data_IF_623154992998
#
_entry.id   IF_623154992998
#
_cell.length_a   1.000
_cell.length_b   1.000
_cell.length_c   1.000
_cell.angle_alpha   90.00
_cell.angle_beta   90.00
_cell.angle_gamma   90.00
#
_symmetry.space_group_name_H-M   'P 1'
#
loop_
_entity.id
_entity.type
_entity.pdbx_description
1 polymer ?
#
# COMPACT_ATOMS: atom_id res chain seq x y z
N UNK A 1 -0.41 -9.38 13.51
CA UNK A 1 0.24 -9.84 12.13
C UNK A 1 1.56 -10.39 12.15
N UNK A 2 1.65 -11.48 12.25
CA UNK A 2 2.51 -12.33 11.39
C UNK A 2 3.81 -12.10 11.12
N UNK A 3 5.07 -12.94 10.89
CA UNK A 3 5.97 -12.51 10.29
C UNK A 3 5.59 -13.22 9.36
N UNK A 4 5.93 -13.07 7.79
CA UNK A 4 5.78 -13.84 6.58
C UNK A 4 6.27 -14.79 6.31
N UNK A 5 7.72 -15.31 7.07
CA UNK A 5 8.42 -16.55 7.56
C UNK A 5 9.24 -17.12 8.33
N UNK A 6 9.80 -18.14 8.50
CA UNK A 6 9.46 -18.86 9.59
C UNK A 6 11.22 -18.71 10.10
N UNK A 7 11.54 -18.96 11.64
CA UNK A 7 12.73 -18.65 11.84
C UNK A 7 14.02 -19.69 11.04
N UNK A 8 13.26 -20.56 10.80
CA UNK A 8 14.19 -22.11 10.35
C UNK A 8 14.97 -21.56 8.60
N UNK A 9 13.65 -21.09 7.85
CA UNK A 9 13.78 -20.85 6.64
C UNK A 9 14.81 -19.57 6.63
N UNK A 10 14.72 -18.45 7.66
CA UNK A 10 15.56 -17.44 8.14
C UNK A 10 17.23 -17.52 8.44
N UNK A 11 17.41 -18.54 8.58
CA UNK A 11 18.36 -19.27 9.45
C UNK A 11 19.23 -20.02 8.51
N UNK A 12 18.66 -20.83 7.54
CA UNK A 12 19.19 -21.64 6.66
C UNK A 12 19.44 -20.98 5.50
N UNK A 13 19.33 -19.63 4.91
CA UNK A 13 19.91 -18.71 4.29
C UNK A 13 19.69 -19.04 3.19
N UNK A 14 18.68 -19.91 2.33
CA UNK A 14 18.76 -20.15 0.94
C UNK A 14 17.37 -19.70 -0.06
N UNK A 15 16.75 -18.51 1.10
CA UNK A 15 15.73 -18.21 0.34
C UNK A 15 15.51 -16.46 0.81
N UNK A 16 16.08 -15.92 1.52
CA UNK A 16 16.44 -14.92 1.78
C UNK A 16 18.12 -13.90 1.25
N UNK A 17 18.21 -13.39 0.57
CA UNK A 17 19.54 -12.88 -0.15
C UNK A 17 20.04 -12.26 1.28
N UNK A 18 21.41 -12.09 0.99
CA UNK A 18 22.03 -11.61 2.36
C UNK A 18 21.86 -9.94 2.36
N UNK A 19 21.44 -9.34 1.46
CA UNK A 19 21.23 -8.01 1.24
C UNK A 19 20.12 -7.65 2.03
N UNK A 20 19.14 -8.29 2.24
CA UNK A 20 17.59 -8.26 2.85
C UNK A 20 17.75 -9.07 4.41
N UNK A 21 18.89 -9.32 4.82
CA UNK A 21 18.90 -10.27 6.23
C UNK A 21 19.89 -9.42 6.73
N UNK A 22 20.01 -9.14 8.00
CA UNK A 22 20.82 -9.01 8.81
C UNK A 22 20.79 -9.66 10.32
N UNK A 23 22.10 -9.91 10.78
CA UNK A 23 22.54 -10.53 12.01
C UNK A 23 22.98 -9.52 13.11
N UNK A 24 21.90 -9.69 14.40
CA UNK A 24 22.83 -8.72 15.47
C UNK A 24 23.03 -9.63 16.46
N UNK A 25 24.06 -9.84 17.18
CA UNK A 25 24.36 -10.62 18.43
C UNK A 25 23.66 -9.92 19.67
N UNK A 26 23.82 -8.65 19.58
CA UNK A 26 23.85 -7.78 21.18
C UNK A 26 22.38 -6.68 20.58
N UNK A 27 21.35 -6.71 21.73
CA UNK A 27 20.83 -5.31 21.25
C UNK A 27 21.53 -3.87 21.11
N UNK A 28 21.70 -3.54 19.91
CA UNK A 28 22.86 -2.20 19.93
C UNK A 28 21.34 -1.02 19.15
N UNK A 29 21.16 0.23 19.76
CA UNK A 29 19.59 0.10 19.27
C UNK A 29 20.23 1.37 18.09
N UNK A 30 21.29 2.02 17.97
CA UNK A 30 21.76 2.88 17.07
C UNK A 30 22.14 1.94 15.73
N UNK A 31 22.69 1.15 15.29
CA UNK A 31 22.93 0.72 14.17
C UNK A 31 21.53 -0.70 13.90
N UNK A 32 20.70 -1.17 14.63
CA UNK A 32 19.53 -1.17 14.60
C UNK A 32 18.63 -0.45 13.47
N UNK A 33 18.20 0.27 14.49
CA UNK A 33 17.58 1.77 14.37
C UNK A 33 18.01 2.53 12.34
N UNK A 34 19.56 2.29 12.31
CA UNK A 34 19.81 2.40 10.80
C UNK A 34 19.14 1.09 10.08
N UNK A 35 19.37 0.26 10.32
CA UNK A 35 18.75 -1.03 9.57
C UNK A 35 17.60 -1.03 9.37
N UNK A 36 16.59 -0.75 10.31
CA UNK A 36 15.39 0.07 10.42
C UNK A 36 14.92 0.40 9.22
N UNK A 37 15.82 1.89 8.97
CA UNK A 37 15.42 3.15 8.35
C UNK A 37 15.82 2.33 6.71
N UNK A 38 17.19 1.80 6.87
CA UNK A 38 17.33 1.17 5.62
C UNK A 38 16.59 -0.09 4.34
N UNK A 39 15.44 -0.69 5.72
CA UNK A 39 14.63 -1.51 5.07
C UNK A 39 13.32 -0.87 4.79
N UNK A 40 13.02 0.28 5.59
CA UNK A 40 12.10 0.92 5.24
C UNK A 40 12.23 1.85 4.13
N UNK A 41 13.33 2.18 3.18
CA UNK A 41 13.88 2.91 2.28
C UNK A 41 13.63 2.01 0.99
N UNK A 42 14.26 0.48 1.67
CA UNK A 42 13.45 -0.63 0.40
C UNK A 42 14.52 0.14 -1.23
N UNK A 43 15.45 0.77 -1.46
CA UNK A 43 15.65 1.37 -2.74
C UNK A 43 15.62 0.43 -4.24
N UNK A 44 15.97 -0.85 -3.71
CA UNK A 44 16.12 -1.70 -4.62
C UNK A 44 14.61 -2.25 -5.01
N UNK A 45 13.94 -1.89 -4.22
CA UNK A 45 12.29 -2.55 -4.05
C UNK A 45 12.58 -4.10 -3.86
N UNK A 46 12.60 -4.89 -2.86
CA UNK A 46 13.28 -6.36 -2.63
C UNK A 46 12.21 -6.17 -1.85
N UNK A 47 11.08 -5.68 -1.27
CA UNK A 47 10.11 -5.44 -0.28
C UNK A 47 10.63 -5.78 1.01
N UNK A 48 11.78 -4.77 1.43
CA UNK A 48 12.58 -4.62 2.23
C UNK A 48 13.04 -5.57 3.17
N UNK A 49 13.28 -6.07 4.79
CA UNK A 49 14.01 -6.62 4.75
C UNK A 49 13.94 -7.35 6.57
N UNK A 50 14.74 -8.32 7.03
CA UNK A 50 14.63 -8.71 8.52
C UNK A 50 15.60 -8.98 9.29
N UNK A 51 15.85 -8.27 10.20
CA UNK A 51 16.85 -8.48 11.28
C UNK A 51 16.82 -9.56 12.47
N UNK A 52 17.79 -10.26 12.64
CA UNK A 52 17.44 -10.96 13.45
C UNK A 52 18.40 -10.81 15.10
N UNK A 53 17.97 -10.33 15.95
CA UNK A 53 18.19 -9.78 16.96
C UNK A 53 18.96 -10.88 17.87
N UNK A 54 19.69 -11.01 18.62
CA UNK A 54 20.39 -12.68 19.63
C UNK A 54 21.26 -13.07 18.66
N UNK A 55 21.66 -13.22 17.61
CA UNK A 55 21.91 -14.46 16.37
C UNK A 55 23.43 -13.12 15.92
N UNK A 56 24.89 -13.71 16.48
CA UNK A 56 26.01 -13.87 16.52
C UNK A 56 25.49 -14.26 13.89
N UNK A 57 26.65 -13.14 13.78
CA UNK A 57 26.72 -13.49 11.82
C UNK A 57 28.48 -13.96 11.71
N UNK A 58 28.56 -15.30 11.18
CA UNK A 58 29.94 -15.13 10.53
C UNK A 58 30.12 -15.23 9.20
N UNK A 59 30.74 -14.89 8.22
CA UNK A 59 31.05 -14.55 7.48
C UNK A 59 29.57 -14.79 6.50
N UNK A 60 28.69 -13.87 7.02
CA UNK A 60 27.21 -14.12 5.98
C UNK A 60 26.50 -15.24 6.43
N UNK A 61 26.76 -15.84 7.66
CA UNK A 61 26.19 -17.48 8.12
C UNK A 61 26.00 -16.73 9.56
N UNK A 62 24.60 -17.49 10.05
CA UNK A 62 24.55 -17.47 11.32
C UNK A 62 25.29 -18.42 11.88
N UNK A 63 26.42 -17.65 13.01
CA UNK A 63 26.70 -18.50 13.99
C UNK A 63 25.72 -19.17 15.24
N UNK A 64 26.54 -20.97 14.95
CA UNK A 64 25.86 -21.64 15.69
C UNK A 64 26.71 -22.21 16.97
N UNK A 65 26.11 -22.54 18.63
CA UNK A 65 24.93 -22.48 18.75
C UNK A 65 24.58 -20.70 19.25
N UNK A 66 23.02 -20.11 18.77
CA UNK A 66 22.97 -18.76 18.90
C UNK A 66 23.31 -18.20 20.16
N UNK A 67 23.24 -17.02 20.35
CA UNK A 67 23.82 -16.04 21.74
C UNK A 67 22.79 -16.06 22.44
N UNK A 68 21.17 -15.74 21.73
CA UNK A 68 19.91 -15.26 22.36
C UNK A 68 19.71 -14.67 23.36
N UNK A 69 18.77 -14.35 24.14
CA UNK A 69 18.49 -13.72 25.31
C UNK A 69 17.89 -14.42 26.31
N UNK A 70 17.69 -13.86 27.60
CA UNK A 70 16.65 -14.23 28.48
C UNK A 70 15.15 -13.69 27.85
N UNK A 71 14.62 -14.55 29.10
CA UNK A 71 12.86 -13.88 28.41
C UNK A 71 12.72 -12.35 28.91
N UNK A 72 13.02 -12.05 29.98
CA UNK A 72 13.28 -11.06 31.21
C UNK A 72 13.74 -9.42 30.37
N UNK A 73 14.63 -10.11 29.13
CA UNK A 73 15.39 -8.91 28.27
C UNK A 73 14.36 -8.61 27.30
N UNK A 74 13.39 -9.67 26.41
CA UNK A 74 12.34 -9.52 25.35
C UNK A 74 11.82 -8.19 25.57
N UNK A 75 10.94 -7.76 26.34
CA UNK A 75 10.06 -6.96 26.66
C UNK A 75 10.86 -5.72 26.81
N UNK A 76 11.43 -5.10 27.77
CA UNK A 76 12.61 -4.40 27.62
C UNK A 76 13.22 -4.00 26.13
N UNK A 77 13.83 -4.92 25.29
CA UNK A 77 14.28 -4.86 24.19
C UNK A 77 13.36 -4.40 23.27
N UNK A 78 11.75 -5.08 23.27
CA UNK A 78 10.58 -4.36 22.61
C UNK A 78 10.16 -3.49 22.49
N UNK A 79 10.12 -2.36 23.79
CA UNK A 79 9.42 -1.24 24.52
C UNK A 79 10.56 -0.19 23.86
N UNK A 80 12.01 -0.76 24.25
CA UNK A 80 13.11 0.44 23.92
C UNK A 80 13.39 0.45 22.00
N UNK A 81 13.04 -0.33 21.29
CA UNK A 81 12.61 -0.26 19.92
C UNK A 81 11.62 0.08 19.28
N UNK A 82 10.44 0.11 20.19
CA UNK A 82 9.61 1.11 19.57
C UNK A 82 9.61 2.57 20.08
N UNK A 83 10.19 2.91 21.06
CA UNK A 83 10.57 4.08 21.42
C UNK A 83 11.24 5.02 20.58
N UNK A 84 12.58 3.78 19.71
CA UNK A 84 13.55 4.58 18.97
C UNK A 84 12.75 4.58 17.34
N UNK A 85 12.06 3.38 17.15
CA UNK A 85 11.13 3.75 15.98
C UNK A 85 10.62 4.83 15.63
N UNK A 86 10.14 5.84 16.66
CA UNK A 86 9.61 6.78 16.79
C UNK A 86 10.11 8.06 16.24
N UNK A 87 11.51 7.87 16.35
CA UNK A 87 12.85 8.90 15.52
C UNK A 87 12.58 9.04 13.87
N UNK A 88 12.05 7.80 13.74
CA UNK A 88 11.93 7.65 12.06
C UNK A 88 11.01 8.60 11.26
N UNK A 89 11.43 9.37 10.72
CA UNK A 89 10.40 10.07 10.11
C UNK A 89 10.10 10.40 8.01
N UNK A 90 9.30 9.81 7.23
CA UNK A 90 7.88 9.48 8.26
C UNK A 90 8.11 8.34 9.33
N UNK A 91 7.29 8.62 10.36
CA UNK A 91 6.88 7.28 11.45
C UNK A 91 6.83 6.24 10.64
N UNK A 92 7.45 5.24 11.12
CA UNK A 92 7.72 3.77 10.28
C UNK A 92 8.12 2.82 11.56
N UNK A 93 7.23 2.31 11.97
CA UNK A 93 7.21 0.71 13.08
C UNK A 93 7.32 -0.43 12.27
N UNK A 94 8.41 -1.52 12.45
CA UNK A 94 8.25 -2.69 11.91
C UNK A 94 7.66 -3.86 12.69
N UNK A 95 7.69 -5.05 12.04
CA UNK A 95 6.59 -5.70 12.71
C UNK A 95 7.89 -6.44 13.10
N UNK A 96 7.54 -6.77 14.87
CA UNK A 96 8.45 -7.63 15.91
C UNK A 96 7.66 -8.55 16.56
N UNK A 97 8.70 -9.73 16.20
CA UNK A 97 8.00 -11.22 17.08
C UNK A 97 9.38 -11.84 17.75
N UNK A 98 8.61 -11.83 18.97
CA UNK A 98 9.88 -12.84 19.65
C UNK A 98 9.73 -14.38 19.25
N UNK A 99 10.59 -14.84 18.97
CA UNK A 99 10.89 -16.66 18.82
C UNK A 99 11.98 -17.39 19.70
N UNK A 100 11.25 -18.49 19.69
CA UNK A 100 12.06 -19.64 20.89
C UNK A 100 12.61 -20.14 19.58
N UNK A 101 14.27 -20.08 19.49
CA UNK A 101 15.16 -21.38 19.24
C UNK A 101 15.98 -21.71 19.97
N UNK A 102 16.02 -22.91 19.92
CA UNK A 102 17.42 -23.50 20.72
C UNK A 102 17.12 -23.43 21.85
N UNK A 103 16.05 -23.31 22.80
CA UNK A 103 16.16 -22.93 23.69
C UNK A 103 16.42 -21.55 24.46
N UNK A 104 16.71 -20.44 23.42
CA UNK A 104 16.76 -19.13 23.96
C UNK A 104 15.56 -18.27 22.95
N UNK A 105 15.69 -16.77 23.60
CA UNK A 105 14.79 -16.15 22.92
C UNK A 105 15.47 -15.32 21.97
N UNK A 106 15.09 -15.32 20.40
CA UNK A 106 15.56 -13.96 19.43
C UNK A 106 14.27 -13.06 19.10
N UNK A 107 14.58 -11.74 18.90
CA UNK A 107 13.65 -11.12 18.15
C UNK A 107 14.04 -11.13 16.34
N UNK A 108 12.60 -11.60 16.14
CA UNK A 108 12.74 -11.38 14.14
C UNK A 108 12.19 -10.10 13.80
N UNK A 109 12.41 -8.90 13.63
CA UNK A 109 12.43 -7.58 13.24
C UNK A 109 12.24 -7.53 11.81
N UNK A 110 11.05 -7.42 11.25
CA UNK A 110 10.78 -7.67 9.93
C UNK A 110 10.65 -6.54 9.20
N UNK A 111 10.93 -5.47 8.55
CA UNK A 111 10.77 -4.22 7.98
C UNK A 111 10.28 -4.38 6.81
N UNK A 112 9.07 -4.38 5.91
CA UNK A 112 8.54 -4.20 4.69
C UNK A 112 9.08 -2.64 4.06
N UNK A 113 9.13 -2.89 2.85
CA UNK A 113 9.47 -1.40 2.27
C UNK A 113 8.27 -0.49 2.82
N UNK A 114 8.35 0.74 2.97
CA UNK A 114 8.06 1.46 3.68
C UNK A 114 7.01 2.39 2.55
N UNK A 115 5.49 2.76 2.65
CA UNK A 115 4.52 3.62 1.35
C UNK A 115 4.72 4.88 1.44
N UNK A 116 5.69 5.71 2.33
CA UNK A 116 5.67 7.10 2.42
C UNK A 116 7.12 7.16 2.50
N UNK A 117 8.31 6.51 1.88
CA UNK A 117 9.31 6.59 1.38
C UNK A 117 9.60 8.44 0.87
N UNK A 118 10.48 8.81 1.27
CA UNK A 118 11.99 8.60 2.24
C UNK A 118 12.10 8.52 3.38
N UNK A 119 12.35 7.61 3.99
CA UNK A 119 12.95 7.37 5.75
C UNK A 119 13.95 8.18 6.10
N UNK A 120 13.93 8.93 7.16
CA UNK A 120 15.14 9.32 7.91
C UNK A 120 15.07 8.94 9.22
N UNK A 121 16.32 9.08 9.83
CA UNK A 121 16.70 8.72 10.96
C UNK A 121 17.98 9.27 11.73
N UNK A 122 18.01 9.54 13.14
CA UNK A 122 18.75 10.52 13.76
C UNK A 122 20.40 9.55 13.38
N UNK A 123 21.13 10.58 13.21
CA UNK A 123 22.40 10.00 12.65
C UNK A 123 23.45 9.39 13.62
N UNK A 124 22.89 10.06 15.01
CA UNK A 124 23.66 9.25 16.22
C UNK A 124 22.37 9.34 17.44
N UNK A 125 22.39 8.64 18.31
CA UNK A 125 21.21 8.78 19.40
C UNK A 125 21.99 9.50 20.94
N UNK A 126 22.43 10.04 20.53
CA UNK A 126 22.79 11.31 21.63
C UNK A 126 21.43 12.27 22.24
N UNK A 127 21.67 12.66 23.76
CA UNK A 127 20.51 13.52 23.80
C UNK A 127 20.09 14.92 22.48
N UNK A 128 20.81 15.10 22.57
CA UNK A 128 20.40 16.10 21.40
C UNK A 128 20.62 15.88 19.81
N UNK A 129 20.60 14.72 19.79
CA UNK A 129 20.68 14.61 18.17
C UNK A 129 21.65 15.37 16.82
N UNK A 130 22.89 15.66 17.76
CA UNK A 130 23.69 16.52 17.41
C UNK A 130 24.93 16.33 16.16
N UNK A 131 24.12 15.08 15.45
CA UNK A 131 24.90 14.88 14.22
C UNK A 131 23.22 14.85 13.35
N UNK A 132 22.10 15.85 13.80
CA UNK A 132 20.90 15.84 12.67
C UNK A 132 20.43 14.20 12.41
N UNK A 133 19.74 13.91 10.78
CA UNK A 133 18.92 13.10 10.77
C UNK A 133 19.72 12.67 9.04
N UNK A 134 19.86 11.48 9.26
CA UNK A 134 19.83 10.93 7.69
C UNK A 134 19.02 9.55 7.43
N UNK A 135 19.36 9.53 5.70
CA UNK A 135 18.66 8.66 5.14
C UNK A 135 19.55 7.47 5.13
N UNK A 136 19.20 6.33 4.97
CA UNK A 136 19.60 5.13 5.35
C UNK A 136 19.62 4.34 4.18
N UNK A 137 20.34 3.35 3.73
CA UNK A 137 19.94 2.25 2.73
C UNK A 137 20.78 1.15 2.41
N UNK A 138 19.96 0.02 2.08
CA UNK A 138 20.82 -1.31 2.26
C UNK A 138 21.42 -1.04 0.67
N UNK A 139 22.79 -1.87 0.52
CA UNK A 139 23.68 -1.85 -0.56
C UNK A 139 24.50 -3.19 -0.40
N UNK A 140 24.21 -4.52 -1.00
CA UNK A 140 24.51 -5.78 -0.37
C UNK A 140 24.50 -6.04 1.23
N UNK A 141 25.22 -6.33 1.72
CA UNK A 141 24.68 -7.11 3.18
C UNK A 141 24.80 -5.93 4.18
N UNK A 142 24.90 -4.86 3.88
CA UNK A 142 25.87 -3.26 4.50
C UNK A 142 24.53 -2.03 4.43
N UNK A 143 24.12 -1.94 5.87
CA UNK A 143 23.28 -0.64 5.77
C UNK A 143 24.74 0.53 5.59
N UNK A 144 24.50 1.33 5.12
CA UNK A 144 24.86 2.66 4.94
C UNK A 144 24.09 4.02 4.43
N UNK A 145 25.27 5.08 5.21
CA UNK A 145 24.07 6.84 4.94
C UNK A 145 24.24 6.52 3.59
N UNK A 146 22.85 7.40 2.75
CA UNK A 146 22.47 7.86 1.58
C UNK A 146 23.49 8.77 1.40
N UNK A 147 24.19 9.04 0.27
CA UNK A 147 25.00 9.93 -0.16
C UNK A 147 23.86 11.30 -1.12
N UNK A 148 24.43 12.78 -1.45
CA UNK A 148 23.13 12.86 -2.15
C UNK A 148 22.60 12.73 -2.78
N UNK A 149 23.56 11.82 -4.25
CA UNK A 149 22.70 11.25 -5.13
C UNK A 149 21.92 10.20 -4.88
N UNK A 150 21.90 9.48 -4.20
CA UNK A 150 21.24 8.53 -3.55
C UNK A 150 19.85 8.97 -2.67
N UNK A 151 20.41 9.51 -2.27
CA UNK A 151 19.13 10.50 -1.44
C UNK A 151 18.26 11.07 -2.71
N UNK A 152 18.75 11.84 -3.68
CA UNK A 152 17.69 12.28 -4.83
C UNK A 152 16.90 10.93 -5.78
N UNK A 153 17.87 9.73 -5.28
CA UNK A 153 17.21 8.81 -6.19
C UNK A 153 16.02 8.39 -5.33
N UNK A 154 16.05 8.14 -3.99
CA UNK A 154 14.46 7.92 -2.95
C UNK A 154 13.98 8.57 -3.24
N UNK A 155 13.94 10.48 -3.17
CA UNK A 155 12.52 11.12 -3.56
C UNK A 155 12.25 11.22 -5.13
N UNK A 156 13.16 10.32 -6.20
CA UNK A 156 12.47 10.08 -7.05
C UNK A 156 11.67 9.09 -7.14
N UNK A 157 12.39 7.80 -6.57
CA UNK A 157 11.19 6.75 -6.52
C UNK A 157 9.86 6.71 -5.58
N UNK A 158 9.95 7.50 -4.46
CA UNK A 158 9.16 8.04 -4.05
C UNK A 158 7.80 8.88 -4.70
N UNK A 159 8.53 9.57 -5.58
CA UNK A 159 7.07 10.48 -6.65
C UNK A 159 7.03 9.68 -7.40
N UNK A 160 7.34 8.15 -8.32
CA UNK A 160 7.40 7.84 -9.32
C UNK A 160 6.07 6.69 -9.28
N UNK A 161 6.07 6.23 -7.75
CA UNK A 161 4.87 5.33 -7.95
C UNK A 161 3.68 5.89 -7.55
N UNK A 162 2.39 6.03 -8.58
CA UNK A 162 1.11 6.50 -8.29
C UNK A 162 0.37 5.84 -7.53
N UNK A 163 -0.28 6.73 -6.82
CA UNK A 163 -1.38 5.87 -5.37
C UNK A 163 -2.10 4.45 -6.07
N UNK A 164 -2.28 4.48 -7.55
CA UNK A 164 -2.85 3.22 -7.99
C UNK A 164 -1.90 2.55 -7.85
N UNK A 165 -0.90 2.29 -7.66
CA UNK A 165 0.30 1.05 -7.59
C UNK A 165 1.06 1.24 -6.55
N UNK A 166 0.25 1.76 -5.82
CA UNK A 166 1.39 1.59 -4.17
C UNK A 166 0.56 -0.01 -4.04
N UNK A 167 1.15 -0.53 -2.55
CA UNK A 167 1.10 -1.76 -2.14
C UNK A 167 0.46 -1.37 -0.72
N UNK A 168 -1.06 -1.94 -0.62
CA UNK A 168 -1.55 -1.37 0.65
C UNK A 168 -1.06 -2.92 1.86
N UNK A 169 -0.84 -2.16 2.91
CA UNK A 169 -0.09 -3.11 3.57
C UNK A 169 -1.24 -3.64 4.60
N UNK A 170 -2.37 -2.71 4.96
CA UNK A 170 -3.18 -3.24 5.75
C UNK A 170 -3.96 -4.25 5.08
N UNK A 171 -3.96 -4.36 3.96
CA UNK A 171 -5.05 -5.02 3.01
C UNK A 171 -3.96 -6.92 2.98
N UNK A 172 -4.96 -7.74 2.61
CA UNK A 172 -4.74 -9.09 1.84
C UNK A 172 -5.22 -9.43 0.94
N UNK A 173 -4.73 -10.48 0.26
CA UNK A 173 -5.42 -11.22 -1.24
C UNK A 173 -6.56 -11.43 -1.16
N UNK A 174 -7.42 -11.90 0.40
CA UNK A 174 -8.13 -12.44 0.32
C UNK A 174 -9.71 -11.31 0.19
N UNK A 175 -9.04 -10.19 0.47
CA UNK A 175 -9.84 -8.40 0.32
C UNK A 175 -10.26 -8.52 -1.10
N UNK A 176 -9.50 -9.13 -2.08
CA UNK A 176 -9.73 -8.73 -3.39
C UNK A 176 -10.58 -9.76 -3.78
N UNK A 177 -11.86 -10.12 -4.43
CA UNK A 177 -12.90 -10.54 -5.09
C UNK A 177 -12.77 -11.03 -6.46
N UNK A 178 -12.69 -12.50 -6.39
CA UNK A 178 -12.75 -12.90 -7.89
C UNK A 178 -13.92 -12.72 -8.77
N UNK A 179 -14.93 -12.37 -8.07
CA UNK A 179 -16.37 -12.60 -9.24
C UNK A 179 -16.43 -10.84 -9.95
N UNK A 180 -15.50 -9.94 -8.57
CA UNK A 180 -15.94 -8.76 -9.09
C UNK A 180 -14.69 -8.54 -10.63
N UNK A 181 -13.20 -9.14 -10.50
CA UNK A 181 -11.69 -9.35 -11.32
C UNK A 181 -12.94 -9.97 -12.55
N UNK A 182 -13.47 -11.43 -12.73
CA UNK A 182 -13.94 -11.97 -13.81
C UNK A 182 -15.20 -11.55 -14.21
N UNK A 183 -15.88 -10.35 -13.18
CA UNK A 183 -17.24 -9.90 -14.00
C UNK A 183 -16.39 -8.73 -14.81
N UNK A 184 -15.55 -7.91 -14.29
CA UNK A 184 -14.77 -6.95 -15.25
C UNK A 184 -14.35 -7.30 -16.46
N UNK A 185 -13.66 -8.42 -16.37
CA UNK A 185 -12.67 -9.03 -17.40
C UNK A 185 -13.54 -9.76 -18.79
N UNK A 186 -14.68 -10.00 -18.32
CA UNK A 186 -16.11 -10.46 -19.20
C UNK A 186 -16.27 -8.99 -19.86
N UNK A 187 -16.55 -8.11 -19.59
CA UNK A 187 -17.33 -6.90 -19.75
C UNK A 187 -15.95 -5.98 -20.40
N UNK A 188 -15.15 -6.46 -20.32
CA UNK A 188 -14.06 -5.84 -21.53
C UNK A 188 -13.43 -6.63 -22.39
N UNK A 189 -14.02 -7.51 -22.58
CA UNK A 189 -13.74 -8.79 -23.45
C UNK A 189 -12.21 -9.47 -23.70
N UNK A 190 -11.84 -9.34 -22.55
CA UNK A 190 -10.19 -9.75 -22.17
C UNK A 190 -10.10 -11.27 -22.37
N UNK A 191 -9.43 -11.62 -22.98
CA UNK A 191 -8.98 -13.06 -23.17
C UNK A 191 -8.77 -13.61 -21.79
N UNK A 192 -7.77 -13.30 -20.85
CA UNK A 192 -7.76 -13.37 -19.24
C UNK A 192 -9.03 -13.90 -19.02
N UNK A 193 -10.16 -13.55 -19.08
CA UNK A 193 -11.14 -14.01 -18.55
C UNK A 193 -11.47 -15.75 -18.72
N UNK A 194 -11.19 -16.10 -19.86
CA UNK A 194 -11.23 -17.97 -20.32
C UNK A 194 -10.27 -18.29 -19.18
N UNK A 195 -9.58 -17.83 -19.15
CA UNK A 195 -8.15 -18.46 -18.78
C UNK A 195 -7.95 -18.29 -17.06
N UNK A 196 -8.91 -17.22 -16.57
CA UNK A 196 -9.34 -16.74 -15.09
C UNK A 196 -10.14 -17.78 -14.53
N UNK A 197 -10.84 -18.79 -15.66
CA UNK A 197 -11.64 -19.57 -15.17
C UNK A 197 -11.07 -21.06 -14.42
N UNK A 198 -9.62 -21.45 -14.52
CA UNK A 198 -8.48 -22.36 -14.48
C UNK A 198 -7.64 -21.48 -13.77
N UNK A 199 -7.49 -20.51 -13.42
CA UNK A 199 -6.30 -19.78 -13.51
C UNK A 199 -6.24 -20.12 -11.83
N UNK A 200 -4.93 -20.32 -10.77
CA UNK A 200 -4.78 -20.05 -9.45
C UNK A 200 -5.09 -18.64 -8.87
N UNK A 201 -6.05 -18.46 -7.92
CA UNK A 201 -6.63 -16.50 -8.01
C UNK A 201 -4.88 -15.83 -7.79
N UNK A 202 -3.83 -15.94 -7.01
CA UNK A 202 -3.25 -15.30 -6.74
C UNK A 202 -2.16 -15.10 -7.62
N UNK A 203 -2.07 -16.07 -8.91
CA UNK A 203 -1.68 -15.74 -10.18
C UNK A 203 -2.42 -15.36 -11.25
N UNK A 204 -3.65 -15.14 -10.99
CA UNK A 204 -4.73 -14.27 -11.86
C UNK A 204 -4.37 -12.48 -11.01
N UNK A 205 -4.22 -12.54 -9.74
CA UNK A 205 -4.19 -11.09 -9.33
C UNK A 205 -2.15 -10.81 -9.78
N UNK A 206 -1.69 -11.24 -9.87
CA UNK A 206 -0.28 -11.38 -10.39
C UNK A 206 -0.45 -10.52 -12.08
N UNK A 207 -1.01 -11.69 -12.97
CA UNK A 207 -1.39 -11.17 -14.14
C UNK A 207 -2.29 -10.15 -14.51
N UNK A 208 -2.70 -9.88 -13.72
CA UNK A 208 -3.53 -8.10 -13.72
C UNK A 208 -2.31 -7.26 -13.14
N UNK A 209 -1.64 -7.12 -12.07
CA UNK A 209 -0.78 -6.20 -11.66
C UNK A 209 -1.72 -5.48 -10.66
N UNK A 210 -2.53 -6.54 -9.92
CA UNK A 210 -3.37 -5.96 -8.73
C UNK A 210 -2.98 -6.27 -7.29
N UNK A 211 -1.64 -7.11 -7.21
CA UNK A 211 -0.68 -7.39 -6.01
C UNK A 211 0.65 -7.44 -6.68
N UNK A 212 1.30 -7.26 -5.05
CA UNK A 212 2.71 -6.38 -5.44
C UNK A 212 3.39 -7.09 -4.24
N UNK A 213 4.61 -7.20 -4.20
CA UNK A 213 5.27 -7.51 -3.12
C UNK A 213 5.78 -9.12 -3.23
N UNK A 214 6.66 -9.62 -2.60
CA UNK A 214 8.03 -11.02 -2.51
C UNK A 214 6.52 -11.87 -2.38
N UNK A 215 7.29 -13.28 -2.87
CA UNK A 215 6.36 -14.29 -2.63
C UNK A 215 5.98 -14.62 -1.26
N UNK A 216 6.88 -14.24 0.05
CA UNK A 216 6.73 -14.37 1.09
C UNK A 216 5.56 -13.50 1.37
N UNK A 217 5.58 -11.88 0.97
CA UNK A 217 4.66 -11.17 1.55
C UNK A 217 4.06 -10.27 0.05
N UNK A 218 2.97 -10.90 -0.45
CA UNK A 218 2.23 -10.16 -1.47
C UNK A 218 1.40 -9.77 -1.05
N UNK A 219 0.87 -7.95 -1.50
CA UNK A 219 -0.23 -7.66 -1.05
C UNK A 219 -1.05 -6.86 -2.37
N UNK A 220 -2.50 -6.20 -2.29
CA UNK A 220 -2.83 -5.85 -3.16
C UNK A 220 -1.98 -4.64 -3.15
N UNK A 221 -2.31 -3.78 -4.59
CA UNK A 221 -2.29 -2.32 -5.09
C UNK A 221 -3.46 -1.49 -4.68
N UNK A 222 -3.37 -0.06 -4.37
CA UNK A 222 -4.84 0.46 -4.00
C UNK A 222 -6.04 0.38 -5.09
N UNK A 223 -5.19 0.25 -6.61
CA UNK A 223 -6.22 -0.03 -7.46
C UNK A 223 -6.75 -1.05 -7.76
N UNK A 224 -6.51 -2.12 -7.11
CA UNK A 224 -7.16 -3.24 -6.71
C UNK A 224 -8.00 -3.47 -6.08
N UNK A 225 -7.83 -2.89 -5.03
CA UNK A 225 -8.90 -2.83 -4.02
C UNK A 225 -10.25 -1.87 -4.30
N UNK A 226 -9.79 -0.92 -4.73
CA UNK A 226 -10.23 0.44 -5.60
C UNK A 226 -11.04 -0.27 -6.60
N UNK A 227 -11.17 -1.63 -6.99
CA UNK A 227 -12.48 -2.20 -8.42
C UNK A 227 -12.59 -3.08 -8.04
N UNK A 228 -12.19 -4.35 -7.27
CA UNK A 228 -11.84 -5.94 -6.69
C UNK A 228 -12.68 -5.98 -5.40
N UNK A 229 -12.86 -4.95 -4.34
CA UNK A 229 -13.19 -5.08 -3.17
C UNK A 229 -14.68 -4.56 -3.03
N UNK A 230 -15.13 -5.30 -1.93
CA UNK A 230 -16.47 -5.45 -2.04
C UNK A 230 -17.05 -3.90 -1.06
N UNK A 231 -16.28 -3.41 -0.37
CA UNK A 231 -16.25 -2.30 0.51
C UNK A 231 -14.75 -1.81 0.16
N UNK A 232 -14.28 -0.66 -0.56
CA UNK A 232 -13.19 0.07 -0.81
C UNK A 232 -13.09 1.23 0.57
N UNK A 233 -14.04 1.20 1.16
CA UNK A 233 -14.66 2.10 1.88
C UNK A 233 -13.55 2.07 3.20
N UNK A 234 -14.13 1.06 3.63
CA UNK A 234 -12.75 0.30 4.55
C UNK A 234 -11.30 0.30 4.36
N UNK A 235 -10.66 0.69 3.57
CA UNK A 235 -9.80 0.89 2.99
C UNK A 235 -9.13 2.58 3.05
N UNK A 236 -10.31 2.94 2.20
CA UNK A 236 -10.01 4.71 1.29
C UNK A 236 -11.40 4.87 1.73
N UNK A 237 -11.93 5.91 3.50
CA UNK A 237 -13.00 6.23 3.86
C UNK A 237 -13.56 7.16 2.73
N UNK A 238 -12.93 8.20 2.40
CA UNK A 238 -13.48 8.91 1.19
C UNK A 238 -14.03 8.50 0.01
N UNK A 239 -13.58 7.15 -0.67
CA UNK A 239 -13.81 6.31 -1.74
C UNK A 239 -15.21 6.57 -2.03
N UNK A 240 -15.99 7.67 -2.50
CA UNK A 240 -17.63 7.56 -2.52
C UNK A 240 -17.52 8.55 -3.40
N UNK A 241 -18.62 8.19 -4.59
CA UNK A 241 -19.49 9.03 -5.15
C UNK A 241 -20.63 9.95 -4.85
N UNK A 242 -20.99 11.42 -4.50
CA UNK A 242 -21.88 12.54 -4.04
C UNK A 242 -22.22 12.70 -5.27
N UNK A 243 -23.05 12.78 -5.11
CA UNK A 243 -24.32 14.17 -6.23
C UNK A 243 -25.54 14.76 -5.70
N UNK A 244 -25.10 16.05 -5.56
CA UNK A 244 -25.88 17.04 -4.86
C UNK A 244 -26.69 17.63 -6.00
N UNK A 245 -28.34 17.31 -5.54
CA UNK A 245 -28.90 18.58 -6.42
C UNK A 245 -29.98 19.54 -5.74
N UNK A 246 -29.16 20.81 -6.33
CA UNK A 246 -29.45 22.51 -5.73
C UNK A 246 -30.64 22.54 -6.73
N UNK A 247 -31.73 21.78 -6.41
CA UNK A 247 -33.45 22.78 -7.28
C UNK A 247 -33.29 23.76 -6.71
N UNK A 248 -32.86 24.35 -5.67
CA UNK A 248 -33.41 25.89 -5.31
C UNK A 248 -32.37 27.11 -5.53
N UNK A 249 -31.00 26.18 -6.46
CA UNK A 249 -29.86 27.26 -6.81
C UNK A 249 -29.05 27.07 -5.63
N UNK A 250 -27.85 27.44 -5.40
CA UNK A 250 -27.02 27.84 -4.20
C UNK A 250 -27.63 28.58 -3.15
N UNK A 251 -28.66 29.17 -3.06
CA UNK A 251 -29.41 30.13 -2.10
C UNK A 251 -30.73 29.35 -1.66
N UNK A 252 -30.76 28.15 -2.18
CA UNK A 252 -32.38 27.59 -2.35
C UNK A 252 -31.99 26.46 -0.52
N UNK A 253 -33.26 26.27 0.24
CA UNK A 253 -33.16 25.39 1.00
C UNK A 253 -33.34 23.87 0.72
N UNK A 254 -33.77 23.51 -1.01
CA UNK A 254 -34.12 22.70 -1.12
C UNK A 254 -32.89 21.63 -1.98
N UNK A 255 -32.25 20.75 -0.90
CA UNK A 255 -30.61 20.08 -1.35
C UNK A 255 -31.25 18.52 -1.43
N UNK A 256 -30.80 17.93 -2.46
CA UNK A 256 -31.04 16.12 -2.28
C UNK A 256 -29.46 15.95 -2.82
N UNK A 257 -29.14 14.91 -1.33
CA UNK A 257 -27.75 13.94 -1.54
C UNK A 257 -28.19 12.81 -1.94
N UNK A 258 -27.18 12.42 -3.14
CA UNK A 258 -27.07 10.40 -3.36
C UNK A 258 -25.85 10.09 -3.17
N UNK A 259 -25.52 9.33 -2.25
CA UNK A 259 -23.97 8.48 -2.36
C UNK A 259 -24.04 7.11 -2.90
N UNK A 260 -23.01 7.05 -3.61
CA UNK A 260 -22.76 5.83 -4.04
C UNK A 260 -21.40 5.27 -3.54
N UNK A 261 -21.39 4.06 -3.03
CA UNK A 261 -20.60 3.20 -2.54
C UNK A 261 -20.11 1.88 -3.19
N UNK A 262 -18.78 0.98 -3.05
CA UNK A 262 -18.43 -0.23 -3.13
C UNK A 262 -17.47 0.28 -4.28
N UNK A 263 -17.65 -0.94 -4.92
CA UNK A 263 -16.08 -0.81 -6.28
C UNK A 263 -16.54 0.14 -7.14
N UNK A 264 -15.27 0.90 -7.14
CA UNK A 264 -15.38 2.22 -8.34
C UNK A 264 -15.90 1.79 -9.48
N UNK A 265 -15.60 0.69 -10.56
CA UNK A 265 -16.82 0.55 -11.21
C UNK A 265 -18.30 0.48 -11.20
N UNK A 266 -18.80 -0.11 -10.54
CA UNK A 266 -20.10 -0.03 -9.76
C UNK A 266 -20.38 1.71 -9.05
N UNK A 267 -19.29 2.58 -8.19
CA UNK A 267 -19.75 3.70 -8.01
C UNK A 267 -20.34 4.50 -9.60
N UNK A 268 -19.53 4.38 -10.49
CA UNK A 268 -19.49 5.31 -11.72
C UNK A 268 -20.35 4.98 -12.23
N UNK A 269 -21.58 3.55 -12.90
CA UNK A 269 -22.48 3.13 -13.43
C UNK A 269 -24.04 3.40 -12.47
N UNK A 270 -23.59 3.21 -11.40
CA UNK A 270 -24.57 3.41 -10.86
C UNK A 270 -24.88 5.09 -10.33
N UNK A 271 -23.76 6.19 -10.39
CA UNK A 271 -24.17 7.58 -10.41
C UNK A 271 -24.50 7.72 -11.96
N UNK A 272 -23.45 7.29 -12.86
CA UNK A 272 -24.30 7.59 -14.46
C UNK A 272 -25.95 7.28 -14.52
N UNK A 273 -26.23 6.08 -14.23
CA UNK A 273 -27.87 5.79 -14.28
C UNK A 273 -28.84 6.65 -13.50
N UNK A 274 -28.39 7.10 -11.68
CA UNK A 274 -28.48 7.96 -11.15
C UNK A 274 -28.94 9.13 -12.31
N UNK A 275 -27.80 9.53 -12.56
CA UNK A 275 -27.91 11.37 -13.86
C UNK A 275 -28.63 10.99 -14.72
N UNK A 276 -28.74 9.91 -15.49
CA UNK A 276 -29.85 9.53 -16.68
C UNK A 276 -31.32 9.39 -16.52
N UNK A 277 -31.45 8.97 -15.03
CA UNK A 277 -33.02 8.72 -14.99
C UNK A 277 -33.53 9.77 -14.18
N UNK A 278 -32.94 10.65 -13.63
CA UNK A 278 -33.35 11.79 -12.71
C UNK A 278 -33.05 13.14 -13.17
N UNK A 279 -31.67 13.38 -13.85
CA UNK A 279 -30.96 14.88 -13.92
C UNK A 279 -31.43 14.93 -15.64
N UNK A 280 -31.51 14.27 -16.60
CA UNK A 280 -31.55 14.44 -17.91
C UNK A 280 -33.41 14.35 -18.23
N UNK A 281 -33.86 15.81 -19.15
CA UNK A 281 -35.17 15.87 -19.06
C UNK A 281 -34.84 16.10 -20.80
N UNK A 282 -35.62 15.55 -21.55
CA UNK A 282 -36.16 15.87 -23.12
C UNK A 282 -37.07 17.18 -22.62
N UNK A 283 -36.72 18.29 -23.12
CA UNK A 283 -37.26 19.16 -23.10
C UNK A 283 -37.70 19.77 -24.98
N UNK A 284 -38.98 20.06 -25.13
CA UNK A 284 -39.52 20.17 -26.40
C UNK A 284 -40.60 21.24 -26.40
N UNK A 285 -39.77 22.53 -27.52
CA UNK A 285 -39.97 23.76 -28.15
C UNK A 285 -40.78 23.48 -29.25
N UNK A 286 -42.62 24.04 -28.83
CA UNK A 286 -42.79 24.37 -30.36
C UNK A 286 -42.87 25.61 -30.49
N UNK A 287 -42.43 25.66 -31.83
CA UNK A 287 -41.91 27.04 -32.88
C UNK A 287 -43.32 27.40 -33.31
N UNK A 288 -43.73 28.91 -33.02
CA UNK A 288 -45.24 28.83 -34.10
C UNK A 288 -44.82 28.82 -35.48
N UNK A 289 -45.57 28.30 -36.08
CA UNK A 289 -45.87 28.18 -37.36
C UNK A 289 -45.18 27.13 -38.12
N UNK A 290 -44.32 26.23 -37.61
CA UNK A 290 -43.79 25.18 -37.91
C UNK A 290 -44.61 23.96 -37.17
N UNK A 291 -44.26 23.04 -38.26
CA UNK A 291 -44.98 21.45 -37.84
C UNK A 291 -44.31 20.43 -37.14
N UNK A 292 -42.97 20.65 -36.76
CA UNK A 292 -41.79 20.21 -35.96
C UNK A 292 -41.55 20.97 -35.04
N UNK A 293 -41.44 20.47 -33.90
CA UNK A 293 -41.13 20.98 -32.64
C UNK A 293 -39.60 20.44 -32.15
N UNK A 294 -38.64 21.41 -31.55
CA UNK A 294 -37.29 21.24 -31.31
C UNK A 294 -37.38 20.69 -30.09
N UNK A 295 -36.31 19.47 -30.20
CA UNK A 295 -36.07 18.41 -29.44
C UNK A 295 -34.50 18.23 -28.51
N UNK A 296 -34.35 19.12 -27.87
CA UNK A 296 -33.18 18.57 -26.90
C UNK A 296 -33.07 18.29 -25.68
N UNK A 297 -32.40 17.52 -25.10
CA UNK A 297 -31.88 17.42 -23.54
C UNK A 297 -31.62 18.67 -22.89
N UNK A 298 -31.72 18.43 -21.69
CA UNK A 298 -30.84 19.88 -20.73
C UNK A 298 -29.62 19.76 -20.53
N UNK A 299 -29.34 18.10 -20.58
CA UNK A 299 -27.87 18.03 -20.09
C UNK A 299 -27.51 16.87 -21.03
N UNK A 300 -26.41 17.14 -22.21
CA UNK A 300 -25.74 15.58 -23.13
C UNK A 300 -25.13 14.80 -22.06
N UNK A 301 -25.45 13.41 -22.19
CA UNK A 301 -25.04 12.19 -21.59
C UNK A 301 -23.25 12.10 -21.67
N UNK A 302 -23.06 12.65 -22.93
CA UNK A 302 -21.43 12.19 -23.01
C UNK A 302 -20.51 12.99 -21.79
N UNK A 303 -21.59 14.57 -21.80
CA UNK A 303 -21.10 15.32 -21.06
C UNK A 303 -20.48 15.24 -19.45
N UNK A 304 -21.98 14.05 -18.66
CA UNK A 304 -21.82 13.85 -17.75
C UNK A 304 -20.42 13.28 -17.53
N UNK A 305 -20.85 11.89 -18.15
CA UNK A 305 -20.17 10.67 -17.98
C UNK A 305 -18.64 11.28 -18.35
N UNK A 306 -18.25 11.81 -18.91
CA UNK A 306 -16.70 12.61 -19.04
C UNK A 306 -16.71 13.60 -17.95
N UNK A 307 -17.60 14.65 -16.94
CA UNK A 307 -17.38 15.00 -16.10
C UNK A 307 -17.55 14.41 -15.04
N UNK A 308 -18.05 13.51 -14.47
CA UNK A 308 -17.89 12.53 -13.77
C UNK A 308 -16.36 11.55 -13.66
N UNK A 309 -16.04 11.08 -14.83
CA UNK A 309 -15.18 10.17 -14.85
C UNK A 309 -13.46 11.28 -14.98
N UNK A 310 -13.71 12.19 -15.16
CA UNK A 310 -12.70 13.22 -14.95
C UNK A 310 -12.33 13.62 -13.51
N UNK A 311 -13.71 13.74 -12.54
CA UNK A 311 -14.07 13.86 -11.26
C UNK A 311 -13.17 12.81 -10.53
N UNK A 312 -13.31 11.62 -10.65
CA UNK A 312 -12.49 10.21 -10.55
C UNK A 312 -11.00 10.28 -10.39
N UNK A 313 -11.27 10.34 -11.93
CA UNK A 313 -9.44 10.39 -12.54
C UNK A 313 -8.38 11.37 -11.54
N UNK A 314 -9.11 12.60 -11.40
CA UNK A 314 -8.03 13.74 -11.16
C UNK A 314 -8.58 14.13 -9.74
N UNK A 315 -9.07 12.73 -8.57
CA UNK A 315 -8.94 12.74 -7.03
C UNK A 315 -7.55 12.85 -6.59
N UNK A 316 -7.35 13.65 -5.72
CA UNK A 316 -6.85 13.48 -4.86
C UNK A 316 -7.05 12.54 -3.56
N UNK A 317 -6.58 11.17 -3.56
CA UNK A 317 -7.04 10.65 -2.30
C UNK A 317 -6.08 10.74 -0.87
#
# INVERSE_FOLDING_TARGET
>A
MAIPTNVETLLKGNIVESARLEFKRNWNPEPILHSICAFANDIDNWGGGYILIGIEENNGKPKLPISGFKIEEIDNIQKELLNKCKLIQPEYVPIVEPVMYQNKHILIVWCPGGSTRPYKCPTKLDKDFSKGYSYYIRKMSSTIKASAELEKELYFLSNQVPFDDRINHKAQIEDLKLPLIQNYLYEIKSKLYEESKNMDFVELCQSMRIVEGTPEYLKPVNVGLLFFNDMPQDFFPYSQIEVVDLRGGLEGDDMTENIFKGPLDYMIKSALRFLQNYLIEERIIKVPYQAEAIRYFNYPYPALEEALVNAMYHRRI
#
